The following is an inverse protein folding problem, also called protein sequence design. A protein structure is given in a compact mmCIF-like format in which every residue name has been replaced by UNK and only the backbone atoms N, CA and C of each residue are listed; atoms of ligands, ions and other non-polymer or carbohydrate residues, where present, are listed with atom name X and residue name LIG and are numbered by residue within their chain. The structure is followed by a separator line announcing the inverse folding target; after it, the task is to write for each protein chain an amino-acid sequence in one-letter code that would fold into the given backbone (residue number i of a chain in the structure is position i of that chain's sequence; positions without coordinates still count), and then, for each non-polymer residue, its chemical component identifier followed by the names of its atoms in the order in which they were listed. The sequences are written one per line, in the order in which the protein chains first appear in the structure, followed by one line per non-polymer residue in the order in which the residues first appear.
data_IF_086782283379
#
_entry.id   IF_086782283379
#
_cell.length_a   1.000
_cell.length_b   1.000
_cell.length_c   1.000
_cell.angle_alpha   90.00
_cell.angle_beta   90.00
_cell.angle_gamma   90.00
#
_symmetry.space_group_name_H-M   'P 1'
#
loop_
_entity.id
_entity.type
_entity.pdbx_description
1 polymer ?
#
# COMPACT_ATOMS: atom_id res chain seq x y z
N UNK A 1 -5.41 12.17 11.23
CA UNK A 1 -5.18 11.36 10.21
C UNK A 1 -4.08 11.26 9.68
N UNK A 2 -3.64 10.08 9.29
CA UNK A 2 -2.17 9.83 8.63
C UNK A 2 -1.92 9.04 8.02
N UNK A 3 -0.79 9.60 6.82
CA UNK A 3 -0.26 9.34 5.83
C UNK A 3 0.48 7.89 5.66
N UNK A 4 0.31 6.84 4.84
CA UNK A 4 0.67 5.79 4.44
C UNK A 4 1.44 5.50 3.33
N UNK A 5 2.14 6.11 3.00
CA UNK A 5 3.03 6.01 1.55
C UNK A 5 4.34 4.35 1.69
N UNK A 6 5.15 4.22 1.08
CA UNK A 6 5.74 3.59 0.97
C UNK A 6 6.93 3.55 1.95
N UNK A 7 7.04 4.89 2.26
CA UNK A 7 8.11 4.84 3.65
C UNK A 7 7.05 5.23 5.07
N UNK A 8 6.01 4.93 4.79
CA UNK A 8 5.17 5.50 6.17
C UNK A 8 4.56 4.38 6.59
N UNK A 9 4.58 3.16 5.76
CA UNK A 9 3.98 2.01 5.97
C UNK A 9 3.56 1.68 7.26
N UNK A 10 3.33 1.25 7.94
CA UNK A 10 3.20 1.12 9.74
C UNK A 10 2.83 1.67 10.54
N UNK A 11 3.29 3.07 10.00
CA UNK A 11 2.38 4.32 11.15
C UNK A 11 1.44 4.73 11.45
N UNK A 12 0.53 3.50 10.90
CA UNK A 12 -1.06 3.41 11.75
C UNK A 12 -0.68 2.34 13.23
N UNK A 13 0.10 1.81 12.88
CA UNK A 13 0.69 1.13 14.42
C UNK A 13 0.43 2.10 15.24
N UNK A 14 1.50 3.28 15.10
CA UNK A 14 1.80 4.25 16.34
C UNK A 14 0.69 5.42 16.54
N UNK A 15 0.04 5.48 15.67
CA UNK A 15 -1.58 6.32 16.17
C UNK A 15 -2.62 5.47 16.33
N UNK A 16 -2.17 4.25 16.16
CA UNK A 16 -3.72 3.02 17.44
C UNK A 16 -2.55 3.07 18.70
N UNK A 17 -1.76 2.81 18.79
CA UNK A 17 -0.96 3.01 20.09
C UNK A 17 -1.04 4.27 20.78
N UNK A 18 -0.98 5.48 20.00
CA UNK A 18 -1.20 6.83 20.71
C UNK A 18 -2.92 7.08 21.29
N UNK A 19 -3.55 6.30 20.69
CA UNK A 19 -4.80 6.71 20.69
C UNK A 19 -4.96 5.29 22.13
N UNK A 20 -4.59 4.49 21.78
CA UNK A 20 -4.70 3.68 23.42
C UNK A 20 -3.81 4.29 24.45
N UNK A 21 -2.88 4.90 24.32
CA UNK A 21 -2.54 5.74 25.80
C UNK A 21 -3.05 6.99 25.90
N UNK A 22 -3.42 7.92 25.11
CA UNK A 22 -4.15 9.20 25.39
C UNK A 22 -5.68 9.01 25.58
N UNK A 23 -6.15 8.22 25.29
CA UNK A 23 -7.56 7.98 24.95
C UNK A 23 -8.41 7.16 25.67
N UNK A 24 -7.45 5.95 26.21
CA UNK A 24 -7.59 4.57 26.67
C UNK A 24 -8.55 3.60 25.77
N UNK A 25 -8.15 4.43 24.21
CA UNK A 25 -9.21 3.76 22.95
C UNK A 25 -8.25 1.97 22.98
N UNK A 26 -9.63 1.11 22.88
CA UNK A 26 -9.35 -0.39 23.09
C UNK A 26 -9.24 -0.62 21.13
N UNK A 27 -8.35 -0.97 20.67
CA UNK A 27 -8.14 -1.60 19.26
C UNK A 27 -9.46 -1.63 18.87
N UNK A 28 -10.71 -2.99 19.48
CA UNK A 28 -11.64 -3.81 18.57
C UNK A 28 -12.45 -2.57 18.36
N UNK A 29 -12.39 -1.17 19.18
CA UNK A 29 -13.29 -0.07 18.83
C UNK A 29 -12.94 1.22 18.21
N UNK A 30 -11.88 0.97 17.70
CA UNK A 30 -11.02 1.91 16.63
C UNK A 30 -12.11 1.64 15.11
N UNK A 31 -12.89 2.53 14.68
CA UNK A 31 -13.13 2.63 13.28
C UNK A 31 -11.70 3.74 12.51
N UNK A 32 -12.07 2.45 10.78
CA UNK A 32 -10.74 2.73 10.25
C UNK A 32 -11.48 3.38 9.01
N UNK A 33 -10.88 4.67 8.53
CA UNK A 33 -11.25 5.14 6.94
C UNK A 33 -10.03 5.18 6.09
N UNK A 34 -9.61 4.56 5.16
CA UNK A 34 -8.49 4.21 3.94
C UNK A 34 -9.19 5.20 2.65
N UNK A 35 -8.95 5.85 2.55
CA UNK A 35 -9.28 6.60 1.46
C UNK A 35 -8.50 6.68 0.04
N UNK A 36 -8.70 7.04 -0.89
CA UNK A 36 -8.42 6.54 -2.43
C UNK A 36 -6.84 6.34 -2.47
N UNK A 37 -6.39 5.53 -2.59
CA UNK A 37 -4.64 5.65 -3.23
C UNK A 37 -4.26 4.98 -4.26
N UNK A 38 -2.90 4.58 -4.54
CA UNK A 38 -2.31 4.07 -5.68
C UNK A 38 -2.70 2.30 -5.67
N UNK A 39 -3.17 1.38 -6.36
CA UNK A 39 -3.45 -0.20 -6.68
C UNK A 39 -2.18 -0.89 -7.05
N UNK A 40 -1.61 -1.81 -6.51
CA UNK A 40 -0.48 -2.57 -7.06
C UNK A 40 -0.53 -2.76 -9.12
N UNK A 41 -1.90 -2.43 -9.73
CA UNK A 41 -2.25 -2.57 -10.67
C UNK A 41 -1.04 -1.29 -11.94
N UNK A 42 -0.89 -0.26 -10.83
CA UNK A 42 -0.13 0.89 -11.11
C UNK A 42 1.42 0.93 -9.83
N UNK A 43 1.17 0.22 -8.87
CA UNK A 43 2.29 0.49 -8.52
C UNK A 43 3.18 -1.12 -8.37
N UNK A 44 4.80 -0.46 -9.66
CA UNK A 44 5.65 -1.50 -9.38
C UNK A 44 6.98 -1.47 -9.05
N UNK A 45 7.69 -1.83 -8.48
CA UNK A 45 8.60 -2.02 -7.69
C UNK A 45 9.62 -2.69 -8.06
N UNK A 46 11.00 -2.55 -7.37
CA UNK A 46 12.31 -3.54 -7.62
C UNK A 46 12.23 -4.87 -6.98
N UNK A 47 13.10 -5.55 -6.65
CA UNK A 47 13.04 -6.59 -5.67
C UNK A 47 13.70 -6.11 -4.84
N UNK A 48 14.33 -5.48 -4.48
CA UNK A 48 14.92 -4.51 -2.52
C UNK A 48 13.64 -4.37 -2.19
N UNK A 49 12.50 -3.56 -2.95
CA UNK A 49 11.64 -2.77 -2.21
C UNK A 49 10.54 -3.90 -1.86
N UNK A 50 10.12 -5.33 -2.95
CA UNK A 50 9.38 -6.04 -2.62
C UNK A 50 10.10 -6.70 -1.71
N UNK A 51 11.13 -7.04 -1.17
CA UNK A 51 11.85 -8.02 -0.16
C UNK A 51 11.30 -7.30 0.91
N UNK A 52 11.53 -6.35 1.32
CA UNK A 52 11.74 -5.53 2.33
C UNK A 52 9.91 -5.14 2.48
N UNK A 53 9.30 -5.34 1.96
CA UNK A 53 7.30 -5.39 2.21
C UNK A 53 7.30 -6.73 2.56
N UNK A 54 7.74 -7.95 2.01
CA UNK A 54 7.20 -9.49 2.13
C UNK A 54 7.67 -9.65 3.83
N UNK A 55 9.32 -8.55 4.05
CA UNK A 55 9.47 -9.50 5.05
C UNK A 55 8.56 -8.56 6.05
N UNK A 56 8.49 -6.85 6.49
CA UNK A 56 7.63 -6.45 7.19
C UNK A 56 6.67 -6.55 7.38
N UNK A 57 5.64 -6.72 5.92
CA UNK A 57 3.78 -6.80 6.18
C UNK A 57 3.76 -8.03 5.59
N UNK A 58 4.34 -9.09 5.09
CA UNK A 58 3.85 -10.52 5.02
C UNK A 58 3.92 -10.24 2.95
N UNK A 59 3.46 -11.44 2.79
CA UNK A 59 3.92 -11.56 1.58
C UNK A 59 3.00 -11.27 0.73
N UNK A 60 1.58 -11.15 0.78
CA UNK A 60 0.01 -11.71 0.54
C UNK A 60 0.26 -10.03 -0.55
N UNK A 61 1.24 -8.69 -0.09
CA UNK A 61 1.10 -7.47 -0.76
C UNK A 61 2.02 -7.35 -1.69
N UNK A 62 2.80 -8.42 -2.06
CA UNK A 62 3.79 -8.01 -3.39
C UNK A 62 3.47 -9.22 -4.43
N UNK A 63 3.09 -9.25 -5.57
CA UNK A 63 2.79 -10.01 -6.56
C UNK A 63 3.91 -10.24 -7.59
N UNK A 64 4.63 -11.17 -8.19
CA UNK A 64 5.43 -11.21 -9.72
C UNK A 64 4.67 -10.44 -10.75
N UNK A 65 5.56 -9.58 -11.20
CA UNK A 65 5.16 -8.97 -12.55
C UNK A 65 5.70 -10.22 -13.66
N UNK A 66 4.83 -10.41 -14.13
CA UNK A 66 5.12 -11.87 -15.17
C UNK A 66 5.38 -11.21 -16.56
N UNK A 67 6.80 -12.12 -17.61
CA UNK A 67 6.76 -11.60 -18.61
C UNK A 67 5.70 -11.59 -19.68
N UNK A 68 5.36 -10.44 -20.47
CA UNK A 68 4.81 -9.96 -21.62
C UNK A 68 3.24 -9.79 -20.66
N UNK A 69 3.14 -9.38 -19.26
CA UNK A 69 2.03 -8.46 -18.43
C UNK A 69 1.92 -7.49 -18.92
N UNK A 70 0.70 -6.99 -19.56
CA UNK A 70 0.24 -5.95 -20.06
C UNK A 70 -0.07 -5.35 -18.79
N UNK A 71 0.91 -3.84 -18.68
CA UNK A 71 1.03 -3.19 -17.59
C UNK A 71 -0.01 -1.73 -17.86
N UNK A 72 -1.01 -1.04 -16.46
CA UNK A 72 -1.35 0.29 -16.92
C UNK A 72 -0.35 0.88 -17.10
N UNK A 73 -0.74 2.25 -17.62
CA UNK A 73 0.01 3.83 -18.55
C UNK A 73 1.50 4.01 -17.32
N UNK A 74 0.55 4.21 -15.78
CA UNK A 74 1.02 4.58 -14.75
C UNK A 74 2.31 3.62 -14.78
N UNK A 75 1.98 1.95 -14.50
CA UNK A 75 3.16 1.24 -14.21
C UNK A 75 4.58 1.31 -15.46
N UNK A 76 3.83 0.82 -16.58
CA UNK A 76 4.54 1.27 -17.93
C UNK A 76 5.31 2.05 -17.57
N UNK A 77 5.33 3.53 -17.58
CA UNK A 77 6.61 4.66 -17.50
C UNK A 77 7.34 4.45 -16.38
N UNK A 78 7.02 4.09 -15.46
CA UNK A 78 7.85 3.62 -14.31
C UNK A 78 9.11 2.28 -14.85
N UNK A 79 8.40 0.84 -15.23
CA UNK A 79 8.75 0.22 -16.18
C UNK A 79 10.01 0.79 -16.98
N UNK A 80 9.59 1.70 -17.98
CA UNK A 80 10.38 2.13 -18.92
C UNK A 80 11.92 2.89 -18.57
N UNK A 81 11.24 3.53 -17.40
CA UNK A 81 12.81 4.54 -16.87
C UNK A 81 13.31 3.68 -16.10
N UNK A 82 13.31 2.49 -15.08
CA UNK A 82 13.89 1.35 -14.42
C UNK A 82 14.81 0.03 -15.29
N UNK A 83 14.08 0.12 -16.80
CA UNK A 83 14.10 -1.06 -17.47
C UNK A 83 16.24 -1.48 -18.10
N UNK A 84 16.20 0.27 -17.44
CA UNK A 84 18.20 0.48 -17.84
C UNK A 84 18.99 -0.80 -16.67
N UNK A 85 17.89 -1.62 -15.86
CA UNK A 85 18.27 -2.01 -14.60
C UNK A 85 17.99 -4.05 -14.63
N UNK A 86 18.37 -4.74 -15.55
CA UNK A 86 17.82 -5.91 -15.20
C UNK A 86 17.56 -6.55 -14.17
N UNK A 87 16.43 -6.24 -13.86
CA UNK A 87 16.06 -7.16 -12.45
C UNK A 87 14.18 -7.37 -12.40
N UNK A 88 13.58 -8.32 -11.77
CA UNK A 88 12.64 -8.65 -11.76
C UNK A 88 11.95 -7.64 -10.97
N UNK A 89 10.43 -7.53 -11.57
CA UNK A 89 9.48 -6.42 -11.55
C UNK A 89 8.59 -6.97 -10.16
N UNK A 90 7.92 -5.94 -9.66
CA UNK A 90 7.05 -7.21 -8.36
C UNK A 90 5.49 -5.53 -8.44
N UNK A 91 4.61 -6.10 -8.72
CA UNK A 91 3.58 -5.47 -8.11
C UNK A 91 3.25 -5.23 -6.53
N UNK A 92 2.99 -3.84 -6.08
CA UNK A 92 2.99 -3.83 -4.20
C UNK A 92 2.04 -3.20 -4.17
N UNK A 93 1.49 -3.96 -3.26
CA UNK A 93 -0.02 -3.62 -2.58
C UNK A 93 0.47 -2.41 -1.52
N UNK A 94 0.19 -1.55 -1.78
CA UNK A 94 0.05 -0.72 -0.33
C UNK A 94 -1.09 -0.45 0.91
N UNK A 95 -2.20 -1.25 0.37
CA UNK A 95 -3.64 -1.48 0.77
C UNK A 95 -3.32 -2.89 1.51
N UNK A 96 -2.82 -3.97 0.99
CA UNK A 96 -2.92 -4.84 1.88
C UNK A 96 -1.27 -5.00 2.96
N UNK A 97 -0.53 -4.25 2.97
CA UNK A 97 0.69 -4.33 3.84
C UNK A 97 -0.11 -3.80 5.14
N UNK A 98 -0.83 -2.21 4.81
CA UNK A 98 -1.88 -1.47 5.75
C UNK A 98 -2.72 -2.40 6.51
N UNK A 99 -3.35 -3.00 5.55
CA UNK A 99 -4.35 -3.98 6.32
C UNK A 99 -3.80 -4.95 7.42
N UNK A 100 -2.40 -5.63 6.66
CA UNK A 100 -1.52 -6.72 7.81
C UNK A 100 -1.13 -5.71 9.04
N UNK A 101 -1.06 -4.46 8.79
CA UNK A 101 -0.46 -3.74 10.23
C UNK A 101 -1.85 -3.44 10.83
N UNK A 102 -3.19 -3.27 9.99
CA UNK A 102 -4.33 -3.05 10.89
C UNK A 102 -4.75 -4.49 12.08
N UNK A 103 -4.41 -5.32 10.99
CA UNK A 103 -5.30 -6.86 11.97
C UNK A 103 -4.07 -7.08 13.04
N UNK A 104 -2.90 -6.54 12.77
CA UNK A 104 -1.91 -7.02 14.22
C UNK A 104 -2.15 -6.01 15.16
N UNK A 105 -2.32 -4.78 14.75
CA UNK A 105 -2.78 -3.72 16.26
C UNK A 105 -4.18 -4.23 16.46
N UNK A 106 -4.99 -5.41 16.17
CA UNK A 106 -6.41 -5.68 16.59
C UNK A 106 -7.22 -4.63 16.08
N UNK A 107 -7.36 -4.05 15.12
CA UNK A 107 -8.62 -3.34 14.41
C UNK A 107 -9.40 -4.99 13.81
N UNK A 108 -10.49 -4.56 13.98
CA UNK A 108 -11.74 -5.61 13.56
C UNK A 108 -12.07 -5.40 11.92
N UNK A 109 -12.16 -6.17 11.39
CA UNK A 109 -12.26 -5.93 10.02
C UNK A 109 -13.47 -5.21 9.45
N UNK A 110 -14.44 -5.25 10.32
CA UNK A 110 -16.03 -4.69 9.87
C UNK A 110 -15.79 -2.97 10.29
N UNK A 111 -14.95 -2.83 11.49
CA UNK A 111 -14.55 -1.84 11.52
C UNK A 111 -13.56 -0.69 10.54
N UNK A 112 -13.22 -1.49 9.31
CA UNK A 112 -11.90 -0.63 8.23
C UNK A 112 -13.61 -0.46 7.28
N UNK A 113 -13.72 0.48 6.66
CA UNK A 113 -14.48 1.39 5.50
C UNK A 113 -13.15 1.27 4.40
N UNK A 114 -13.67 1.11 2.85
CA UNK A 114 -12.73 1.53 2.15
C UNK A 114 -13.33 2.24 0.86
N UNK A 115 -12.00 3.32 0.29
CA UNK A 115 -12.40 3.86 -0.50
C UNK A 115 -11.49 3.50 -1.98
N UNK A 116 -12.22 2.29 -2.45
CA UNK A 116 -11.30 1.53 -3.27
C UNK A 116 -11.13 2.13 -4.94
N UNK A 117 -10.53 3.17 -5.11
CA UNK A 117 -10.42 3.86 -5.80
C UNK A 117 -8.81 4.20 -6.44
N UNK A 118 -8.15 3.74 -7.35
CA UNK A 118 -6.63 4.24 -7.78
C UNK A 118 -6.66 5.09 -8.15
N UNK A 119 -5.73 6.22 -7.62
CA UNK A 119 -5.61 7.11 -7.77
C UNK A 119 -4.66 7.88 -9.30
N UNK A 120 -4.09 6.69 -9.56
CA UNK A 120 -3.38 6.75 -11.07
C UNK A 120 -4.32 6.29 -12.04
N UNK A 121 -5.64 5.58 -11.95
CA UNK A 121 -5.94 5.16 -12.71
C UNK A 121 -7.37 5.81 -13.04
N UNK A 122 -7.61 6.97 -12.06
CA UNK A 122 -9.09 7.62 -11.71
C UNK A 122 -8.38 8.94 -12.07
N UNK A 123 -8.81 9.88 -13.25
CA UNK A 123 -8.41 10.93 -13.23
C UNK A 123 -8.47 12.03 -12.60
N UNK A 124 -9.54 11.90 -11.77
CA UNK A 124 -10.26 12.63 -10.64
C UNK A 124 -9.35 12.77 -9.22
N UNK A 125 -8.05 12.48 -9.12
CA UNK A 125 -7.17 11.93 -8.32
C UNK A 125 -5.98 12.78 -8.61
N UNK A 126 -4.99 13.19 -7.88
CA UNK A 126 -3.80 13.72 -8.21
C UNK A 126 -2.89 12.54 -8.38
N UNK A 127 -1.97 11.94 -9.10
CA UNK A 127 -0.84 10.68 -8.82
C UNK A 127 0.44 11.24 -9.58
N UNK A 128 1.61 10.80 -8.52
CA UNK A 128 3.00 11.21 -8.94
C UNK A 128 3.03 10.00 -9.83
N UNK A 129 2.67 8.80 -10.11
CA UNK A 129 2.87 7.67 -10.86
C UNK A 129 2.52 8.24 -11.84
N UNK A 130 1.21 8.83 -12.33
CA UNK A 130 0.96 9.34 -13.59
C UNK A 130 1.51 10.89 -14.43
N UNK A 131 1.62 11.74 -13.38
CA UNK A 131 2.37 12.76 -13.38
C UNK A 131 3.77 12.78 -13.51
#
# INVERSE_FOLDING_TARGET
MVHSGWKGTGIVSNAVSLMAKEFGSAPKNICVAIGAHIHDCCYVVDSERASYFCSNFGESCVTSVKEGEILCKGAASVVNSWNNGNGPLFRLSLLQANLWVLKNCGIQEENIVLLDECTCCNPLFGSNRRE
#
